data_IF_673394684046
#
_entry.id   IF_673394684046
#
_cell.length_a   1.000
_cell.length_b   1.000
_cell.length_c   1.000
_cell.angle_alpha   90.00
_cell.angle_beta   90.00
_cell.angle_gamma   90.00
#
_symmetry.space_group_name_H-M   'P 1'
#
loop_
_entity.id
_entity.type
_entity.pdbx_description
1 polymer ?
#
# COMPACT_ATOMS: atom_id res chain seq x y z
N UNK A 1 4.36 12.18 -20.28
CA UNK A 1 3.95 11.71 -18.70
C UNK A 1 4.22 10.41 -18.79
N UNK A 2 5.13 9.78 -17.78
CA UNK A 2 5.77 7.98 -17.87
C UNK A 2 5.45 7.67 -16.44
N UNK A 3 5.17 6.44 -16.67
CA UNK A 3 4.17 6.11 -15.71
C UNK A 3 5.55 4.74 -14.88
N UNK A 4 5.31 4.74 -13.02
CA UNK A 4 6.72 3.95 -13.11
C UNK A 4 5.53 3.11 -11.72
N UNK A 5 5.64 2.10 -11.63
CA UNK A 5 5.12 0.75 -10.81
C UNK A 5 5.92 1.03 -9.27
N UNK A 6 5.92 1.45 -8.29
CA UNK A 6 6.25 0.98 -7.63
C UNK A 6 4.94 0.28 -6.02
N UNK A 7 5.95 -0.69 -5.46
CA UNK A 7 5.22 -0.87 -4.03
C UNK A 7 5.23 -0.10 -2.67
N UNK A 8 4.24 0.28 -2.10
CA UNK A 8 3.94 0.97 -1.32
C UNK A 8 3.07 -0.33 -0.11
N UNK A 9 3.95 -0.05 1.32
CA UNK A 9 3.34 -1.03 2.19
C UNK A 9 2.38 -0.12 3.46
N UNK A 10 1.06 -0.51 3.74
CA UNK A 10 0.04 0.11 4.10
C UNK A 10 0.02 -0.78 5.45
N UNK A 11 0.12 -0.56 6.55
CA UNK A 11 0.33 -0.52 7.85
C UNK A 11 -0.85 -0.53 8.62
N UNK A 12 -1.76 -1.11 9.20
CA UNK A 12 -2.74 -1.29 10.04
C UNK A 12 -2.91 -2.34 11.26
N UNK A 13 -3.06 -1.63 12.71
CA UNK A 13 -2.87 -2.88 13.60
C UNK A 13 -1.52 -3.93 13.13
N UNK A 14 -2.05 -5.41 13.49
CA UNK A 14 -1.02 -6.12 13.26
C UNK A 14 -0.68 -6.75 11.56
N UNK A 15 -1.15 -6.42 11.19
CA UNK A 15 -0.88 -6.49 9.17
C UNK A 15 -0.20 -5.24 8.86
N UNK A 16 0.46 -6.13 7.93
CA UNK A 16 0.81 -4.62 6.73
C UNK A 16 0.52 -5.68 5.40
N UNK A 17 0.30 -4.82 4.13
CA UNK A 17 -0.03 -4.95 2.75
C UNK A 17 1.10 -4.31 2.02
N UNK A 18 1.37 -4.78 0.99
CA UNK A 18 1.85 -4.82 -0.07
C UNK A 18 1.15 -4.35 -1.12
N UNK A 19 1.18 -3.33 -1.59
CA UNK A 19 -0.08 -2.35 -2.64
C UNK A 19 1.17 -2.17 -3.75
N UNK A 20 1.21 -3.03 -4.96
CA UNK A 20 1.93 -2.17 -6.32
C UNK A 20 0.78 -0.99 -6.13
N UNK A 21 1.64 0.41 -6.88
CA UNK A 21 0.68 1.55 -7.22
C UNK A 21 1.57 2.13 -8.77
N UNK A 22 0.78 2.84 -9.84
CA UNK A 22 1.48 3.44 -10.76
C UNK A 22 1.69 4.95 -9.95
N UNK A 23 3.12 5.66 -10.43
CA UNK A 23 3.44 6.80 -10.11
C UNK A 23 3.44 7.77 -11.54
N UNK A 24 2.38 8.50 -11.11
CA UNK A 24 3.05 9.44 -12.61
C UNK A 24 3.91 10.36 -12.10
N UNK A 25 4.03 10.44 -13.37
CA UNK A 25 5.86 11.58 -13.67
C UNK A 25 5.68 12.38 -14.72
N UNK A 26 5.81 13.70 -14.55
CA UNK A 26 5.63 14.64 -15.17
C UNK A 26 6.96 16.04 -15.04
N UNK A 27 6.83 17.17 -15.90
CA UNK A 27 7.56 18.16 -15.48
C UNK A 27 7.01 19.26 -14.18
N UNK A 28 6.28 18.80 -13.56
CA UNK A 28 5.78 19.51 -12.73
C UNK A 28 6.27 19.45 -11.72
N UNK A 29 6.18 20.60 -10.93
CA UNK A 29 7.23 20.41 -9.22
C UNK A 29 6.29 19.20 -8.23
N UNK A 30 5.21 18.79 -8.70
CA UNK A 30 4.48 18.19 -7.75
C UNK A 30 4.78 16.64 -7.92
N UNK A 31 5.85 16.23 -8.97
CA UNK A 31 6.27 14.70 -9.74
C UNK A 31 7.57 14.00 -8.66
N UNK A 32 7.42 13.09 -8.30
CA UNK A 32 6.20 12.21 -9.50
C UNK A 32 4.94 11.89 -7.99
N UNK A 33 3.77 11.79 -8.23
CA UNK A 33 2.54 11.70 -7.62
C UNK A 33 1.75 10.14 -7.84
N UNK A 34 0.99 10.04 -7.18
CA UNK A 34 -0.09 8.89 -7.26
C UNK A 34 -1.46 9.27 -8.61
N UNK A 35 -1.59 8.12 -9.04
CA UNK A 35 -3.28 8.28 -9.80
C UNK A 35 -4.16 8.39 -8.77
N UNK A 36 -5.32 9.17 -9.11
CA UNK A 36 -6.11 9.02 -7.74
C UNK A 36 -7.09 7.70 -7.65
N UNK A 37 -7.28 6.95 -8.59
CA UNK A 37 -7.50 5.37 -8.26
C UNK A 37 -6.36 4.16 -7.60
N UNK A 38 -5.17 4.74 -7.38
CA UNK A 38 -3.96 4.47 -6.42
C UNK A 38 -4.39 4.96 -5.58
N UNK A 39 -4.29 6.23 -5.30
CA UNK A 39 -4.84 6.96 -3.79
C UNK A 39 -6.05 6.20 -3.33
N UNK A 40 -7.11 5.52 -3.96
CA UNK A 40 -8.04 5.67 -3.06
C UNK A 40 -7.83 3.93 -3.17
N UNK A 41 -7.20 2.84 -3.67
CA UNK A 41 -7.09 1.63 -3.33
C UNK A 41 -6.35 1.41 -2.13
N UNK A 42 -5.02 2.76 -1.92
CA UNK A 42 -4.65 2.41 -0.75
C UNK A 42 -5.12 3.07 0.49
N UNK A 43 -6.19 3.74 0.68
CA UNK A 43 -7.33 3.76 1.40
C UNK A 43 -8.10 2.92 1.88
N UNK A 44 -8.49 1.85 0.51
CA UNK A 44 -9.20 0.95 0.68
C UNK A 44 -8.47 -0.11 1.48
N UNK A 45 -7.30 -0.72 0.79
CA UNK A 45 -6.93 -1.04 2.08
C UNK A 45 -6.55 -1.30 3.43
N UNK A 46 -6.29 0.13 3.54
CA UNK A 46 -6.16 1.03 4.77
C UNK A 46 -7.30 0.31 5.89
N UNK A 47 -8.31 0.82 4.80
CA UNK A 47 -9.62 1.00 5.90
C UNK A 47 -9.95 -1.01 5.74
N UNK A 48 -9.75 -1.91 5.32
CA UNK A 48 -9.89 -3.15 5.00
C UNK A 48 -9.07 -3.63 6.16
N UNK A 49 -7.98 -3.07 6.28
CA UNK A 49 -6.57 -3.94 7.80
C UNK A 49 -7.24 -3.52 8.84
N UNK A 50 -7.80 -1.97 9.07
CA UNK A 50 -7.91 -1.58 10.19
C UNK A 50 -9.52 -1.90 10.21
N UNK A 51 -10.29 -2.72 9.88
CA UNK A 51 -11.44 -3.42 10.33
C UNK A 51 -11.17 -4.60 9.96
N UNK A 52 -10.15 -5.43 10.05
CA UNK A 52 -9.70 -6.78 10.15
C UNK A 52 -10.28 -7.65 9.18
N UNK A 53 -10.94 -7.07 8.02
CA UNK A 53 -11.43 -7.68 6.40
C UNK A 53 -10.37 -8.19 5.87
N UNK A 54 -9.77 -8.86 5.85
CA UNK A 54 -8.45 -9.75 5.54
C UNK A 54 -8.70 -10.14 3.99
N UNK A 55 -9.71 -11.23 4.00
CA UNK A 55 -10.00 -11.59 2.46
C UNK A 55 -10.08 -10.10 1.40
N UNK A 56 -11.09 -9.29 2.40
CA UNK A 56 -10.85 -7.62 1.06
C UNK A 56 -9.49 -6.98 1.15
N UNK A 57 -8.98 -7.27 2.19
CA UNK A 57 -7.81 -6.64 1.99
C UNK A 57 -6.76 -7.04 0.98
N UNK A 58 -7.20 -8.67 0.70
CA UNK A 58 -5.90 -9.48 -0.21
C UNK A 58 -6.00 -9.53 -1.33
N UNK A 59 -7.49 -9.26 -2.07
CA UNK A 59 -8.14 -8.82 -3.20
C UNK A 59 -7.34 -7.72 -4.10
N UNK A 60 -7.05 -6.70 -3.28
CA UNK A 60 -5.78 -5.18 -3.96
C UNK A 60 -4.42 -5.16 -3.36
N UNK A 61 -3.90 -6.17 -3.01
CA UNK A 61 -2.77 -5.92 -1.99
C UNK A 61 -2.24 -7.50 -1.60
N UNK A 62 -0.94 -8.03 -1.41
CA UNK A 62 -0.36 -8.78 -0.87
C UNK A 62 -0.39 -8.50 0.90
N UNK A 63 -1.39 -9.21 1.55
CA UNK A 63 -1.14 -8.71 3.31
C UNK A 63 -0.28 -9.79 3.77
N UNK A 64 0.02 -9.12 4.93
CA UNK A 64 0.97 -10.04 5.94
C UNK A 64 0.85 -9.76 7.82
N UNK A 65 0.98 -10.86 8.15
CA UNK A 65 0.62 -10.34 9.59
C UNK A 65 1.87 -10.12 9.80
N UNK A 66 2.33 -8.72 10.94
CA UNK A 66 3.71 -8.38 11.36
C UNK A 66 3.62 -9.12 12.84
N UNK A 67 4.72 -10.37 12.74
CA UNK A 67 5.40 -11.04 14.15
C UNK A 67 6.65 -10.55 14.33
N UNK A 68 6.42 -9.79 15.67
CA UNK A 68 8.10 -9.38 16.45
C UNK A 68 9.04 -10.19 15.98
N UNK A 69 10.26 -10.05 15.71
CA UNK A 69 11.94 -10.88 15.73
C UNK A 69 12.79 -10.27 16.85
N UNK A 70 12.75 -11.19 17.82
CA UNK A 70 13.61 -11.19 18.79
C UNK A 70 15.02 -10.88 18.12
N UNK A 71 15.38 -9.60 18.81
CA UNK A 71 16.83 -9.37 18.75
C UNK A 71 17.58 -10.41 19.30
N UNK A 72 18.08 -11.24 18.38
CA UNK A 72 19.47 -11.94 19.25
C UNK A 72 20.80 -11.25 19.46
N UNK A 73 20.79 -11.52 20.43
CA UNK A 73 21.92 -10.92 21.39
C UNK A 73 23.26 -11.67 20.78
#
# INVERSE_FOLDING_TARGET
MNKRHRVKHVHAGRYVAEVDVELLQDETDWSPYLSVEDACKLDDVRDALHRGDIPAASKLARVFRLQPVSASK
#
